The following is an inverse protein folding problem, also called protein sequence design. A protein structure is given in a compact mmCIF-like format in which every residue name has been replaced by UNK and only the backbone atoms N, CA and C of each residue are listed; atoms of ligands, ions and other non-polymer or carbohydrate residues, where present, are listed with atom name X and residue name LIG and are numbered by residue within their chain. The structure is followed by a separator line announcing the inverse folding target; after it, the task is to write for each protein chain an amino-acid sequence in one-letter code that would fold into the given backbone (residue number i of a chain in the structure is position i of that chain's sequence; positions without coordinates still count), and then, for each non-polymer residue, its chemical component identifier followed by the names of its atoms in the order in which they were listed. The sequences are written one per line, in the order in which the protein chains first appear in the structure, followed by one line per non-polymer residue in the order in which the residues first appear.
data_IF_744234685108
#
_entry.id   IF_744234685108
#
_cell.length_a   1.000
_cell.length_b   1.000
_cell.length_c   1.000
_cell.angle_alpha   90.00
_cell.angle_beta   90.00
_cell.angle_gamma   90.00
#
_symmetry.space_group_name_H-M   'P 1'
#
loop_
_entity.id
_entity.type
_entity.pdbx_description
1 polymer ?
2 non-polymer ?
3 non-polymer ?
4 non-polymer ?
5 water ?
#
# COMPACT_ATOMS: atom_id res chain seq x y z
N UNK A 21 -17.17 -23.88 -10.09
CA UNK A 21 -15.82 -23.80 -10.75
C UNK A 21 -14.65 -23.98 -9.75
N UNK A 22 -13.90 -25.06 -9.87
CA UNK A 22 -12.76 -25.36 -9.01
C UNK A 22 -11.43 -25.12 -9.74
N UNK A 23 -10.36 -24.76 -9.00
CA UNK A 23 -9.01 -24.72 -9.57
C UNK A 23 -8.01 -25.44 -8.67
N UNK A 24 -6.88 -25.79 -9.25
CA UNK A 24 -5.93 -26.62 -8.58
C UNK A 24 -4.56 -25.93 -8.56
N UNK A 25 -3.96 -25.90 -7.39
CA UNK A 25 -2.71 -25.21 -7.26
C UNK A 25 -1.83 -26.12 -6.48
N UNK A 26 -0.72 -26.49 -7.08
CA UNK A 26 0.22 -27.38 -6.45
C UNK A 26 -0.47 -28.67 -5.94
N UNK A 27 -1.45 -29.15 -6.69
CA UNK A 27 -2.11 -30.41 -6.35
C UNK A 27 -3.39 -30.27 -5.56
N UNK A 28 -3.54 -29.15 -4.85
CA UNK A 28 -4.70 -28.94 -4.00
C UNK A 28 -5.78 -28.18 -4.71
N UNK A 29 -7.01 -28.47 -4.33
CA UNK A 29 -8.15 -27.96 -5.07
C UNK A 29 -8.87 -26.87 -4.28
N UNK A 30 -9.29 -25.81 -4.97
CA UNK A 30 -9.97 -24.70 -4.37
C UNK A 30 -11.24 -24.35 -5.14
N UNK A 31 -12.36 -24.24 -4.41
CA UNK A 31 -13.64 -23.88 -4.99
C UNK A 31 -13.73 -22.41 -4.99
N UNK A 32 -14.11 -21.82 -6.11
CA UNK A 32 -14.26 -20.38 -6.19
C UNK A 32 -15.53 -19.95 -5.46
N UNK A 33 -15.48 -18.74 -4.94
CA UNK A 33 -16.60 -18.13 -4.28
C UNK A 33 -16.99 -16.88 -5.03
N UNK A 34 -16.04 -16.04 -5.37
CA UNK A 34 -16.35 -14.87 -6.18
C UNK A 34 -15.06 -14.25 -6.67
N UNK A 35 -15.15 -13.44 -7.72
CA UNK A 35 -14.05 -12.61 -8.10
C UNK A 35 -14.05 -11.37 -7.24
N UNK A 36 -12.89 -10.89 -6.87
CA UNK A 36 -12.75 -9.68 -6.11
C UNK A 36 -12.16 -8.62 -7.00
N UNK A 37 -11.10 -8.98 -7.72
CA UNK A 37 -10.30 -7.97 -8.42
C UNK A 37 -10.07 -8.36 -9.87
N UNK A 38 -9.54 -7.41 -10.64
CA UNK A 38 -9.19 -7.64 -12.04
C UNK A 38 -7.94 -6.81 -12.42
N UNK A 39 -7.47 -7.03 -13.65
CA UNK A 39 -6.27 -6.36 -14.21
C UNK A 39 -6.23 -6.68 -15.70
N UNK A 40 -5.18 -6.26 -16.39
CA UNK A 40 -5.08 -6.56 -17.82
C UNK A 40 -5.12 -8.07 -18.01
N UNK A 41 -4.13 -8.75 -17.45
CA UNK A 41 -4.05 -10.22 -17.54
C UNK A 41 -4.14 -10.90 -16.15
N UNK A 42 -4.61 -10.14 -15.17
CA UNK A 42 -4.70 -10.62 -13.79
C UNK A 42 -6.14 -10.68 -13.21
N UNK A 43 -6.46 -11.74 -12.50
CA UNK A 43 -7.75 -11.86 -11.78
C UNK A 43 -7.49 -12.31 -10.36
N UNK A 44 -8.24 -11.76 -9.41
CA UNK A 44 -8.23 -12.28 -8.06
C UNK A 44 -9.55 -12.90 -7.66
N UNK A 45 -9.48 -14.05 -6.98
CA UNK A 45 -10.65 -14.81 -6.51
C UNK A 45 -10.62 -15.14 -5.02
N UNK A 46 -11.79 -15.08 -4.37
CA UNK A 46 -11.96 -15.62 -3.04
C UNK A 46 -12.33 -17.08 -3.16
N UNK A 47 -11.65 -17.95 -2.45
CA UNK A 47 -11.87 -19.37 -2.63
C UNK A 47 -11.92 -20.13 -1.32
N UNK A 48 -12.27 -21.42 -1.39
CA UNK A 48 -12.13 -22.25 -0.21
C UNK A 48 -11.39 -23.46 -0.57
N UNK A 49 -10.66 -23.99 0.38
CA UNK A 49 -10.02 -25.23 0.16
C UNK A 49 -10.84 -26.38 0.79
N UNK A 50 -10.20 -27.54 0.79
CA UNK A 50 -10.75 -28.79 1.26
C UNK A 50 -11.23 -28.71 2.70
N UNK A 51 -10.46 -28.07 3.56
CA UNK A 51 -10.84 -27.95 4.96
C UNK A 51 -11.80 -26.77 5.20
N UNK A 52 -12.34 -26.18 4.12
CA UNK A 52 -13.21 -24.99 4.18
C UNK A 52 -12.57 -23.73 4.68
N UNK A 53 -11.24 -23.70 4.68
CA UNK A 53 -10.47 -22.47 4.89
C UNK A 53 -10.58 -21.58 3.70
N UNK A 54 -10.71 -20.32 3.98
CA UNK A 54 -10.83 -19.30 2.91
C UNK A 54 -9.46 -18.55 2.55
N UNK A 55 -9.17 -18.38 1.27
CA UNK A 55 -7.95 -17.79 0.74
C UNK A 55 -8.35 -16.88 -0.40
N UNK A 56 -7.41 -16.04 -0.81
CA UNK A 56 -7.50 -15.32 -2.07
C UNK A 56 -6.43 -15.89 -3.00
N UNK A 57 -6.84 -16.30 -4.20
CA UNK A 57 -5.94 -16.74 -5.25
C UNK A 57 -5.90 -15.72 -6.39
N UNK A 58 -4.71 -15.25 -6.70
CA UNK A 58 -4.44 -14.43 -7.85
C UNK A 58 -3.97 -15.28 -9.00
N UNK A 59 -4.52 -15.00 -10.17
CA UNK A 59 -4.23 -15.71 -11.38
C UNK A 59 -3.70 -14.66 -12.35
N UNK A 60 -2.53 -14.92 -12.94
CA UNK A 60 -1.96 -14.02 -13.91
C UNK A 60 -1.76 -14.87 -15.14
N UNK A 61 -2.25 -14.34 -16.25
CA UNK A 61 -2.08 -15.02 -17.52
C UNK A 61 -0.86 -14.37 -18.14
N UNK A 62 0.10 -15.20 -18.55
CA UNK A 62 1.40 -14.73 -19.03
C UNK A 62 1.54 -14.73 -20.54
N UNK A 63 0.54 -15.26 -21.26
CA UNK A 63 0.57 -15.48 -22.73
C UNK A 63 1.21 -14.32 -23.47
N UNK A 64 0.76 -13.13 -23.12
CA UNK A 64 1.21 -11.90 -23.75
C UNK A 64 2.23 -11.08 -22.99
N UNK A 65 3.11 -11.70 -22.20
CA UNK A 65 4.03 -10.92 -21.35
C UNK A 65 5.49 -11.00 -21.82
N UNK A 66 6.16 -9.84 -21.86
CA UNK A 66 7.56 -9.70 -22.29
C UNK A 66 8.57 -10.26 -21.28
N UNK A 67 9.82 -10.43 -21.69
CA UNK A 67 10.80 -10.93 -20.76
C UNK A 67 10.98 -10.07 -19.55
N UNK A 68 10.89 -8.76 -19.77
CA UNK A 68 11.09 -7.85 -18.67
C UNK A 68 9.90 -7.91 -17.71
N UNK A 69 8.72 -8.12 -18.24
CA UNK A 69 7.54 -8.12 -17.46
C UNK A 69 7.56 -9.35 -16.61
N UNK A 70 7.86 -10.50 -17.20
CA UNK A 70 8.00 -11.76 -16.46
C UNK A 70 9.01 -11.60 -15.40
N UNK A 71 10.09 -10.92 -15.72
CA UNK A 71 11.13 -10.74 -14.76
C UNK A 71 10.60 -9.87 -13.59
N UNK A 72 9.82 -8.81 -13.86
CA UNK A 72 9.25 -7.98 -12.81
C UNK A 72 8.32 -8.84 -11.88
N UNK A 73 7.59 -9.74 -12.49
CA UNK A 73 6.68 -10.62 -11.73
C UNK A 73 7.36 -11.65 -10.82
N UNK A 74 8.44 -12.23 -11.32
CA UNK A 74 9.19 -13.24 -10.59
C UNK A 74 9.92 -12.60 -9.40
N UNK A 75 10.48 -11.42 -9.62
CA UNK A 75 11.08 -10.60 -8.55
C UNK A 75 10.11 -10.28 -7.41
N UNK A 76 8.90 -9.81 -7.74
CA UNK A 76 7.97 -9.48 -6.69
C UNK A 76 7.59 -10.76 -5.90
N UNK A 77 7.47 -11.88 -6.56
CA UNK A 77 7.05 -13.05 -5.88
C UNK A 77 8.17 -13.52 -4.90
N UNK A 78 9.42 -13.51 -5.37
CA UNK A 78 10.58 -13.83 -4.56
C UNK A 78 10.61 -12.92 -3.38
N UNK A 79 10.34 -11.60 -3.58
CA UNK A 79 10.33 -10.67 -2.41
C UNK A 79 9.19 -10.89 -1.46
N UNK A 80 7.99 -11.20 -1.97
CA UNK A 80 6.88 -11.42 -1.05
C UNK A 80 7.13 -12.75 -0.22
N UNK A 81 7.54 -13.77 -0.90
CA UNK A 81 7.88 -15.08 -0.28
C UNK A 81 8.89 -14.89 0.86
N UNK A 82 9.96 -14.19 0.60
CA UNK A 82 10.89 -13.82 1.62
C UNK A 82 10.40 -12.89 2.72
N UNK A 83 9.87 -11.71 2.37
CA UNK A 83 9.58 -10.73 3.43
C UNK A 83 8.49 -11.13 4.36
N UNK A 84 7.71 -12.08 3.91
CA UNK A 84 6.67 -12.64 4.72
C UNK A 84 7.13 -12.96 6.09
N UNK A 85 8.28 -13.60 6.18
CA UNK A 85 8.77 -14.07 7.46
C UNK A 85 9.19 -12.95 8.41
N UNK A 86 9.44 -11.74 7.90
CA UNK A 86 9.98 -10.68 8.74
C UNK A 86 8.87 -9.79 9.29
N UNK A 87 7.69 -9.72 8.71
CA UNK A 87 6.62 -9.02 9.41
C UNK A 87 5.33 -9.73 9.13
N UNK A 88 4.46 -9.78 10.14
CA UNK A 88 3.08 -10.19 9.87
C UNK A 88 2.24 -9.02 9.41
N UNK A 89 2.82 -7.84 9.12
CA UNK A 89 2.07 -6.71 8.45
C UNK A 89 2.14 -6.70 6.92
N UNK A 90 2.68 -7.77 6.41
CA UNK A 90 2.74 -8.04 5.04
C UNK A 90 1.82 -9.19 4.77
N UNK A 91 1.04 -9.11 3.72
CA UNK A 91 0.11 -10.17 3.41
C UNK A 91 0.79 -11.54 3.28
N UNK A 92 0.08 -12.58 3.63
CA UNK A 92 0.61 -13.91 3.55
C UNK A 92 0.54 -14.50 2.15
N UNK A 93 1.62 -15.12 1.72
CA UNK A 93 1.67 -15.93 0.53
C UNK A 93 1.94 -17.37 0.99
N UNK A 94 0.93 -18.23 0.87
CA UNK A 94 0.96 -19.60 1.28
C UNK A 94 1.59 -20.51 0.26
N UNK A 95 1.38 -20.25 -1.01
CA UNK A 95 1.87 -21.17 -1.98
C UNK A 95 1.73 -20.47 -3.29
N UNK A 96 2.40 -20.99 -4.30
CA UNK A 96 2.20 -20.54 -5.64
C UNK A 96 2.61 -21.62 -6.62
N UNK A 97 2.04 -21.49 -7.79
CA UNK A 97 2.30 -22.34 -8.94
C UNK A 97 2.62 -21.44 -10.14
N UNK A 98 3.77 -21.67 -10.78
CA UNK A 98 4.16 -20.87 -11.91
C UNK A 98 4.66 -21.69 -13.11
N UNK A 99 4.12 -21.40 -14.33
CA UNK A 99 4.46 -22.10 -15.58
C UNK A 99 4.70 -20.98 -16.58
N UNK A 100 5.01 -21.33 -17.81
CA UNK A 100 5.18 -20.34 -18.87
C UNK A 100 3.83 -19.67 -19.28
N UNK A 101 2.72 -20.30 -18.96
CA UNK A 101 1.41 -19.70 -19.31
C UNK A 101 0.73 -18.92 -18.19
N UNK A 102 0.96 -19.30 -16.94
CA UNK A 102 0.22 -18.68 -15.83
C UNK A 102 0.96 -18.67 -14.49
N UNK A 103 0.55 -17.72 -13.67
CA UNK A 103 0.78 -17.77 -12.24
C UNK A 103 -0.52 -17.91 -11.42
N UNK A 104 -0.50 -18.85 -10.48
CA UNK A 104 -1.50 -18.85 -9.38
C UNK A 104 -0.80 -18.56 -8.06
N UNK A 105 -1.30 -17.62 -7.29
CA UNK A 105 -0.79 -17.33 -5.99
C UNK A 105 -1.87 -17.49 -4.97
N UNK A 106 -1.64 -18.41 -4.05
CA UNK A 106 -2.51 -18.56 -2.91
C UNK A 106 -2.06 -17.69 -1.73
N UNK A 107 -2.93 -16.73 -1.43
CA UNK A 107 -2.66 -15.71 -0.47
C UNK A 107 -3.81 -15.61 0.52
N UNK A 108 -3.53 -14.90 1.58
CA UNK A 108 -4.42 -14.55 2.66
C UNK A 108 -5.51 -13.69 2.09
N UNK A 109 -6.78 -13.91 2.53
CA UNK A 109 -7.93 -13.12 2.09
C UNK A 109 -8.18 -12.07 3.14
N UNK A 110 -8.31 -10.82 2.74
CA UNK A 110 -8.62 -9.80 3.74
C UNK A 110 -10.08 -9.48 3.83
N UNK A 111 -10.40 -8.61 4.78
CA UNK A 111 -11.75 -8.18 5.00
C UNK A 111 -12.18 -7.05 4.05
N UNK A 112 -11.29 -6.12 3.71
CA UNK A 112 -11.64 -4.97 2.85
C UNK A 112 -10.41 -4.12 2.61
N UNK A 113 -10.33 -3.42 1.49
CA UNK A 113 -9.16 -2.60 1.29
C UNK A 113 -9.30 -1.36 2.14
N UNK A 114 -8.17 -0.70 2.42
CA UNK A 114 -8.21 0.45 3.30
C UNK A 114 -8.92 1.55 2.55
N UNK A 115 -8.88 1.55 1.23
CA UNK A 115 -9.47 2.69 0.54
C UNK A 115 -10.98 2.63 0.56
N UNK A 116 -11.51 1.47 0.31
CA UNK A 116 -12.94 1.26 0.43
C UNK A 116 -13.39 1.53 1.83
N UNK A 117 -12.64 1.07 2.82
CA UNK A 117 -13.05 1.28 4.20
C UNK A 117 -13.06 2.78 4.50
N UNK A 118 -12.11 3.51 3.95
CA UNK A 118 -12.01 4.91 4.22
C UNK A 118 -13.08 5.71 3.48
N UNK A 119 -13.38 5.36 2.23
CA UNK A 119 -14.43 6.09 1.49
C UNK A 119 -15.72 6.01 2.28
N UNK A 120 -16.19 4.80 2.55
CA UNK A 120 -17.46 4.57 3.25
C UNK A 120 -17.35 4.68 4.75
N UNK A 121 -16.81 5.79 5.22
CA UNK A 121 -16.53 5.92 6.63
C UNK A 121 -16.78 7.33 7.10
N UNK A 122 -17.49 7.41 8.23
CA UNK A 122 -18.01 8.66 8.82
C UNK A 122 -16.86 9.52 9.37
N UNK A 123 -16.09 8.90 10.26
CA UNK A 123 -14.85 9.45 10.79
C UNK A 123 -14.12 8.24 11.39
N UNK A 124 -13.02 8.48 12.09
CA UNK A 124 -12.22 7.38 12.63
C UNK A 124 -11.96 7.58 14.10
N UNK A 125 -12.12 6.51 14.85
CA UNK A 125 -11.63 6.50 16.19
C UNK A 125 -10.10 6.84 16.23
N UNK A 126 -9.68 7.86 17.00
CA UNK A 126 -8.27 8.19 17.09
C UNK A 126 -7.36 6.99 17.44
N UNK A 127 -7.89 6.08 18.22
CA UNK A 127 -7.16 4.90 18.61
C UNK A 127 -6.90 3.99 17.41
N UNK A 128 -7.88 3.94 16.51
CA UNK A 128 -7.88 2.96 15.42
C UNK A 128 -6.86 3.44 14.40
N UNK A 129 -6.91 4.75 14.15
CA UNK A 129 -6.06 5.48 13.31
C UNK A 129 -4.59 5.33 13.68
N UNK A 130 -4.30 5.55 14.94
CA UNK A 130 -2.98 5.35 15.45
C UNK A 130 -2.54 3.94 15.17
N UNK A 131 -3.43 2.99 15.38
CA UNK A 131 -3.05 1.59 15.33
C UNK A 131 -2.80 1.17 13.85
N UNK A 132 -3.64 1.66 12.96
CA UNK A 132 -3.46 1.52 11.54
C UNK A 132 -2.20 2.23 11.06
N UNK A 133 -1.85 3.37 11.65
CA UNK A 133 -0.64 4.05 11.24
C UNK A 133 0.61 3.17 11.62
N UNK A 134 0.64 2.71 12.85
CA UNK A 134 1.70 1.76 13.32
C UNK A 134 1.93 0.59 12.39
N UNK A 135 0.87 -0.01 11.93
CA UNK A 135 0.93 -1.10 10.99
C UNK A 135 1.49 -0.67 9.66
N UNK A 136 1.08 0.50 9.13
CA UNK A 136 1.66 0.99 7.89
C UNK A 136 3.20 1.20 8.03
N UNK A 137 3.63 1.86 9.08
CA UNK A 137 5.04 2.06 9.32
C UNK A 137 5.79 0.75 9.39
N UNK A 138 5.27 -0.21 10.13
CA UNK A 138 5.93 -1.46 10.29
C UNK A 138 6.18 -2.15 8.93
N UNK A 139 5.14 -2.19 8.12
CA UNK A 139 5.18 -2.88 6.85
C UNK A 139 6.16 -2.21 5.92
N UNK A 140 6.07 -0.90 5.82
CA UNK A 140 6.92 -0.17 4.93
C UNK A 140 8.38 -0.19 5.45
N UNK A 141 8.56 -0.01 6.73
CA UNK A 141 9.89 -0.22 7.38
C UNK A 141 10.46 -1.53 6.94
N UNK A 142 9.65 -2.56 6.95
CA UNK A 142 10.19 -3.90 6.62
C UNK A 142 10.74 -3.93 5.17
N UNK A 143 9.97 -3.39 4.24
CA UNK A 143 10.43 -3.47 2.86
C UNK A 143 11.65 -2.56 2.66
N UNK A 144 11.72 -1.46 3.40
CA UNK A 144 12.85 -0.61 3.24
C UNK A 144 14.08 -1.31 3.72
N UNK A 145 13.98 -2.15 4.75
CA UNK A 145 15.18 -2.85 5.29
C UNK A 145 15.77 -3.78 4.29
N UNK A 146 14.97 -4.21 3.34
CA UNK A 146 15.41 -5.14 2.33
C UNK A 146 15.68 -4.39 1.09
N UNK A 147 15.73 -3.06 1.13
CA UNK A 147 16.14 -2.31 -0.07
C UNK A 147 14.99 -2.01 -1.03
N UNK A 148 13.76 -2.32 -0.65
CA UNK A 148 12.65 -1.93 -1.51
C UNK A 148 12.03 -0.62 -1.08
N UNK A 149 11.89 0.28 -2.05
CA UNK A 149 11.11 1.50 -1.98
C UNK A 149 9.89 1.31 -2.89
N UNK A 150 8.68 1.52 -2.37
CA UNK A 150 7.46 1.10 -3.01
C UNK A 150 7.17 2.13 -4.13
N UNK A 151 7.14 3.40 -3.76
CA UNK A 151 7.05 4.55 -4.67
C UNK A 151 5.66 4.84 -5.24
N UNK A 152 4.69 4.01 -4.93
CA UNK A 152 3.33 4.27 -5.36
C UNK A 152 2.32 3.86 -4.32
N UNK A 153 2.59 4.26 -3.09
CA UNK A 153 1.77 3.82 -1.96
C UNK A 153 0.44 4.57 -1.96
N UNK A 154 -0.65 3.86 -1.67
CA UNK A 154 -2.00 4.43 -1.66
C UNK A 154 -2.82 3.60 -0.72
N UNK A 155 -3.95 4.08 -0.28
CA UNK A 155 -4.82 3.28 0.58
C UNK A 155 -5.12 1.93 0.05
N UNK A 156 -5.29 1.82 -1.26
CA UNK A 156 -5.61 0.53 -1.86
C UNK A 156 -4.50 -0.52 -1.75
N UNK A 157 -3.32 -0.14 -1.29
CA UNK A 157 -2.20 -1.03 -1.19
C UNK A 157 -2.19 -1.76 0.17
N UNK A 158 -3.08 -1.32 1.05
CA UNK A 158 -3.25 -1.89 2.36
C UNK A 158 -4.63 -2.51 2.51
N UNK A 159 -4.66 -3.59 3.29
CA UNK A 159 -5.75 -4.47 3.43
C UNK A 159 -6.03 -4.63 4.89
N UNK A 160 -7.30 -4.51 5.29
CA UNK A 160 -7.67 -4.79 6.66
C UNK A 160 -7.96 -6.28 6.82
N UNK A 161 -7.38 -6.86 7.85
CA UNK A 161 -7.56 -8.26 8.22
C UNK A 161 -7.49 -8.38 9.75
N UNK A 162 -8.57 -8.80 10.41
CA UNK A 162 -8.56 -8.93 11.85
C UNK A 162 -8.14 -7.65 12.53
N UNK A 163 -8.73 -6.53 12.12
CA UNK A 163 -8.37 -5.20 12.64
C UNK A 163 -6.90 -4.78 12.51
N UNK A 164 -6.12 -5.51 11.72
CA UNK A 164 -4.78 -5.07 11.35
C UNK A 164 -4.73 -4.67 9.88
N UNK A 165 -3.87 -3.70 9.57
CA UNK A 165 -3.49 -3.41 8.21
C UNK A 165 -2.28 -4.22 7.74
N UNK A 166 -2.40 -4.79 6.54
CA UNK A 166 -1.34 -5.51 5.89
C UNK A 166 -1.05 -4.87 4.53
N UNK A 167 0.24 -4.74 4.21
CA UNK A 167 0.71 -4.42 2.92
C UNK A 167 0.54 -5.60 1.99
N UNK A 168 0.03 -5.29 0.82
CA UNK A 168 -0.46 -6.26 -0.16
C UNK A 168 0.53 -6.42 -1.29
N UNK A 169 1.32 -5.37 -1.54
CA UNK A 169 2.32 -5.44 -2.57
C UNK A 169 3.51 -4.46 -2.35
N UNK A 170 4.54 -4.62 -3.18
CA UNK A 170 5.83 -3.92 -3.02
C UNK A 170 6.19 -2.95 -4.10
N UNK A 171 5.32 -2.78 -5.08
CA UNK A 171 5.56 -1.81 -6.17
C UNK A 171 6.43 -2.28 -7.32
N UNK A 172 6.75 -3.57 -7.32
CA UNK A 172 7.82 -4.09 -8.16
C UNK A 172 7.37 -4.63 -9.52
N UNK A 173 6.30 -5.41 -9.54
CA UNK A 173 5.69 -5.92 -10.77
C UNK A 173 5.26 -4.80 -11.70
N UNK A 174 5.43 -5.00 -13.01
CA UNK A 174 5.00 -4.00 -14.03
C UNK A 174 3.52 -3.61 -13.97
N UNK A 175 3.19 -2.49 -14.65
CA UNK A 175 1.81 -1.99 -14.95
C UNK A 175 1.31 -1.18 -13.76
N UNK A 188 -8.10 1.31 -6.79
CA UNK A 188 -8.27 2.36 -7.80
C UNK A 188 -6.99 3.19 -8.00
N UNK A 189 -6.56 3.23 -9.25
CA UNK A 189 -5.20 3.61 -9.60
C UNK A 189 -5.19 4.68 -10.72
N UNK A 190 -3.98 5.19 -11.02
CA UNK A 190 -3.82 6.45 -11.73
C UNK A 190 -3.54 7.67 -10.83
N UNK A 191 -4.22 7.76 -9.66
CA UNK A 191 -4.27 8.99 -8.80
C UNK A 191 -2.86 9.52 -8.42
N UNK A 192 -2.81 10.82 -8.19
CA UNK A 192 -1.53 11.51 -8.02
C UNK A 192 -1.50 12.23 -6.68
N UNK A 193 -2.60 12.11 -5.96
CA UNK A 193 -2.80 12.70 -4.67
C UNK A 193 -1.78 12.35 -3.60
N UNK A 194 -1.08 11.22 -3.80
CA UNK A 194 -0.18 10.63 -2.85
C UNK A 194 1.25 10.72 -3.35
N UNK A 195 1.43 11.38 -4.47
CA UNK A 195 2.73 11.37 -5.17
C UNK A 195 3.60 12.45 -4.60
N UNK A 196 4.85 12.11 -4.23
CA UNK A 196 5.73 13.13 -3.66
C UNK A 196 6.33 14.10 -4.68
N UNK A 197 6.75 15.27 -4.23
CA UNK A 197 7.26 16.26 -5.13
C UNK A 197 8.38 15.74 -5.98
N UNK A 198 9.35 15.11 -5.37
CA UNK A 198 10.54 14.62 -6.09
C UNK A 198 10.24 13.51 -7.13
N UNK A 199 9.05 12.94 -7.09
CA UNK A 199 8.62 12.04 -8.17
C UNK A 199 8.01 12.80 -9.36
N UNK A 200 7.83 14.11 -9.22
CA UNK A 200 7.24 14.92 -10.30
C UNK A 200 8.41 15.57 -11.06
N UNK A 201 9.27 16.29 -10.34
CA UNK A 201 10.62 16.73 -10.80
C UNK A 201 11.49 15.68 -11.57
N UNK A 202 11.52 14.44 -11.07
CA UNK A 202 12.34 13.37 -11.65
C UNK A 202 11.70 12.75 -12.89
N UNK A 203 10.76 13.46 -13.51
CA UNK A 203 10.10 12.98 -14.73
C UNK A 203 9.73 14.12 -15.70
N UNK A 215 17.50 9.69 -8.49
CA UNK A 215 16.89 8.42 -8.15
C UNK A 215 15.92 8.56 -6.96
N UNK A 216 15.18 7.49 -6.65
CA UNK A 216 14.21 7.51 -5.53
C UNK A 216 14.78 7.01 -4.20
N UNK A 217 14.27 7.61 -3.13
CA UNK A 217 14.68 7.32 -1.81
C UNK A 217 13.48 6.86 -0.97
N UNK A 218 13.72 6.12 0.12
CA UNK A 218 12.66 5.81 1.10
C UNK A 218 11.89 6.98 1.63
N UNK A 219 12.49 8.18 1.67
CA UNK A 219 11.72 9.40 1.97
C UNK A 219 10.50 9.54 1.09
N UNK A 220 10.54 9.01 -0.11
CA UNK A 220 9.31 9.07 -0.96
C UNK A 220 8.12 8.30 -0.37
N UNK A 221 8.35 7.11 0.15
CA UNK A 221 7.26 6.38 0.81
C UNK A 221 6.68 7.14 1.99
N UNK A 222 7.53 7.83 2.75
CA UNK A 222 7.11 8.66 3.91
C UNK A 222 6.18 9.81 3.46
N UNK A 223 6.38 10.40 2.30
CA UNK A 223 5.40 11.44 1.82
C UNK A 223 4.00 10.80 1.57
N UNK A 224 3.98 9.70 0.81
CA UNK A 224 2.78 8.97 0.57
C UNK A 224 2.03 8.47 1.77
N UNK A 225 2.76 7.97 2.75
CA UNK A 225 2.16 7.54 3.96
C UNK A 225 1.57 8.69 4.67
N UNK A 226 2.34 9.77 4.66
CA UNK A 226 1.86 11.03 5.17
C UNK A 226 0.54 11.49 4.56
N UNK A 227 0.37 11.36 3.23
CA UNK A 227 -0.91 11.84 2.62
C UNK A 227 -2.06 10.93 3.10
N UNK A 228 -1.75 9.65 3.24
CA UNK A 228 -2.72 8.67 3.73
C UNK A 228 -3.22 9.04 5.09
N UNK A 229 -2.29 9.32 6.00
CA UNK A 229 -2.69 9.68 7.34
C UNK A 229 -3.39 11.06 7.37
N UNK A 230 -2.99 11.97 6.49
CA UNK A 230 -3.73 13.27 6.29
C UNK A 230 -5.17 12.95 5.93
N UNK A 231 -5.39 12.08 4.95
CA UNK A 231 -6.75 11.64 4.64
C UNK A 231 -7.43 11.13 5.91
N UNK A 232 -6.79 10.21 6.62
CA UNK A 232 -7.39 9.64 7.82
C UNK A 232 -7.58 10.64 8.98
N UNK A 233 -7.01 11.84 8.88
CA UNK A 233 -7.09 12.80 9.95
C UNK A 233 -8.16 13.83 9.53
N UNK A 234 -7.94 14.47 8.39
CA UNK A 234 -8.81 15.56 7.93
C UNK A 234 -9.89 15.15 6.93
N UNK A 235 -10.02 13.86 6.59
CA UNK A 235 -11.02 13.40 5.60
C UNK A 235 -10.79 13.75 4.12
N UNK A 236 -9.62 14.27 3.78
CA UNK A 236 -9.24 14.42 2.37
C UNK A 236 -7.71 14.35 2.21
N UNK A 237 -7.23 14.23 0.99
CA UNK A 237 -5.79 14.38 0.80
C UNK A 237 -5.42 15.85 0.64
N UNK A 238 -4.12 16.16 0.79
CA UNK A 238 -3.75 17.56 0.99
C UNK A 238 -3.89 18.46 -0.25
N UNK A 239 -4.31 17.91 -1.38
CA UNK A 239 -4.46 18.70 -2.59
C UNK A 239 -5.74 18.30 -3.32
N UNK A 240 -6.62 17.60 -2.62
CA UNK A 240 -7.80 16.99 -3.21
C UNK A 240 -8.71 18.04 -3.81
N UNK A 241 -8.66 19.25 -3.28
CA UNK A 241 -9.44 20.36 -3.76
C UNK A 241 -9.07 20.73 -5.18
N UNK A 242 -7.81 20.58 -5.57
CA UNK A 242 -7.44 21.02 -6.91
C UNK A 242 -7.84 19.95 -7.90
N UNK A 243 -9.01 20.15 -8.50
CA UNK A 243 -9.57 19.22 -9.48
C UNK A 243 -8.69 19.13 -10.71
N UNK A 244 -8.18 20.28 -11.15
CA UNK A 244 -7.29 20.32 -12.29
C UNK A 244 -6.03 19.55 -11.93
N UNK A 245 -5.53 18.76 -12.88
CA UNK A 245 -4.39 17.94 -12.61
C UNK A 245 -3.13 18.73 -12.63
N UNK A 246 -3.03 19.67 -13.53
CA UNK A 246 -1.76 20.36 -13.73
C UNK A 246 -1.49 21.41 -12.67
N UNK A 247 -2.54 22.00 -12.13
CA UNK A 247 -2.39 22.92 -11.02
C UNK A 247 -2.04 22.10 -9.78
N UNK A 248 -2.61 20.91 -9.70
CA UNK A 248 -2.31 20.03 -8.60
C UNK A 248 -0.83 19.70 -8.62
N UNK A 249 -0.28 19.23 -9.74
CA UNK A 249 1.15 18.95 -9.76
C UNK A 249 2.02 20.13 -9.46
N UNK A 250 1.59 21.33 -9.87
CA UNK A 250 2.38 22.55 -9.62
C UNK A 250 2.24 22.97 -8.18
N UNK A 251 1.09 22.69 -7.58
CA UNK A 251 0.90 22.99 -6.16
C UNK A 251 1.77 22.05 -5.30
N UNK A 252 1.81 20.76 -5.65
CA UNK A 252 2.62 19.79 -4.94
C UNK A 252 4.10 20.18 -4.90
N UNK A 253 4.66 20.73 -5.99
CA UNK A 253 6.14 21.01 -6.05
C UNK A 253 6.55 22.39 -5.55
N UNK A 254 5.59 23.31 -5.47
CA UNK A 254 5.84 24.73 -5.27
C UNK A 254 5.96 25.08 -3.79
N UNK A 255 7.17 25.50 -3.36
CA UNK A 255 7.46 25.71 -1.93
C UNK A 255 6.75 26.87 -1.26
N UNK A 256 5.94 27.59 -2.02
CA UNK A 256 5.14 28.69 -1.49
C UNK A 256 3.68 28.37 -1.47
N UNK A 257 3.33 27.14 -1.84
CA UNK A 257 1.96 26.71 -1.64
C UNK A 257 1.97 26.04 -0.29
N UNK A 258 1.42 26.72 0.72
CA UNK A 258 1.48 26.24 2.07
C UNK A 258 0.34 25.29 2.23
N UNK A 259 0.67 24.08 2.73
CA UNK A 259 -0.31 23.08 3.00
C UNK A 259 -0.96 23.46 4.31
N UNK A 260 -2.23 23.18 4.35
CA UNK A 260 -3.03 23.50 5.48
C UNK A 260 -3.08 22.36 6.53
N UNK A 261 -2.79 22.73 7.78
CA UNK A 261 -2.90 21.84 8.92
C UNK A 261 -3.86 22.32 10.04
N UNK A 262 -5.18 22.25 9.82
CA UNK A 262 -6.14 22.69 10.84
C UNK A 262 -5.83 22.07 12.22
N UNK A 263 -5.98 22.87 13.29
CA UNK A 263 -5.72 22.37 14.65
C UNK A 263 -6.72 21.30 15.04
N UNK A 264 -6.26 20.37 15.87
CA UNK A 264 -7.05 19.18 16.26
C UNK A 264 -6.52 18.90 17.63
N UNK A 265 -7.24 18.10 18.41
CA UNK A 265 -6.78 17.83 19.77
C UNK A 265 -5.38 17.18 19.85
N UNK A 266 -5.10 16.21 18.96
CA UNK A 266 -3.80 15.52 18.96
C UNK A 266 -2.72 16.37 18.29
N UNK A 267 -1.98 17.14 19.08
CA UNK A 267 -0.87 17.96 18.57
C UNK A 267 0.23 17.09 17.97
N UNK A 268 0.33 15.87 18.49
CA UNK A 268 1.33 14.91 18.07
C UNK A 268 1.08 14.44 16.63
N UNK A 269 -0.18 14.19 16.30
CA UNK A 269 -0.64 13.82 14.95
C UNK A 269 -0.47 14.98 13.98
N UNK A 270 -0.85 16.18 14.40
CA UNK A 270 -0.53 17.40 13.62
C UNK A 270 0.98 17.46 13.28
N UNK A 271 1.83 17.11 14.23
CA UNK A 271 3.29 17.18 14.04
C UNK A 271 3.83 16.12 13.08
N UNK A 272 3.32 14.89 13.21
CA UNK A 272 3.72 13.79 12.32
C UNK A 272 3.49 14.25 10.88
N UNK A 273 2.30 14.75 10.67
CA UNK A 273 1.85 15.16 9.35
C UNK A 273 2.72 16.24 8.72
N UNK A 274 2.96 17.29 9.49
CA UNK A 274 3.88 18.33 9.03
C UNK A 274 5.27 17.75 8.75
N UNK A 275 5.74 16.79 9.55
CA UNK A 275 7.07 16.27 9.30
C UNK A 275 7.11 15.37 8.04
N UNK A 276 6.04 14.61 7.80
CA UNK A 276 5.94 13.77 6.65
C UNK A 276 5.73 14.57 5.38
N UNK A 277 5.08 15.73 5.45
CA UNK A 277 4.76 16.48 4.21
C UNK A 277 5.69 17.67 3.90
N UNK A 278 6.92 17.60 4.32
CA UNK A 278 7.95 18.50 3.87
C UNK A 278 8.36 18.13 2.46
N UNK A 279 8.33 19.13 1.58
CA UNK A 279 8.63 18.96 0.16
C UNK A 279 10.04 18.52 -0.17
N UNK A 280 11.00 18.84 0.69
CA UNK A 280 12.40 18.52 0.46
C UNK A 280 12.77 17.23 1.21
N UNK A 281 12.98 16.16 0.47
CA UNK A 281 13.19 14.84 1.04
C UNK A 281 14.18 14.83 2.17
N UNK A 282 15.18 15.69 2.03
CA UNK A 282 16.23 15.74 3.02
C UNK A 282 15.76 16.36 4.33
N UNK A 283 14.70 17.18 4.30
CA UNK A 283 14.07 17.69 5.54
C UNK A 283 13.00 16.76 6.12
N UNK A 284 12.39 15.95 5.27
CA UNK A 284 11.23 15.11 5.65
C UNK A 284 11.70 14.04 6.64
N UNK A 285 10.83 13.74 7.60
CA UNK A 285 11.16 12.80 8.68
C UNK A 285 11.37 11.43 8.06
N UNK A 286 12.18 10.58 8.69
CA UNK A 286 12.45 9.21 8.14
C UNK A 286 11.59 8.20 8.90
N UNK A 287 11.49 6.99 8.36
CA UNK A 287 10.72 5.99 9.00
C UNK A 287 11.23 5.64 10.39
N UNK A 288 12.56 5.37 10.55
CA UNK A 288 13.03 5.02 11.89
C UNK A 288 12.71 6.12 12.93
N UNK A 289 12.77 7.40 12.52
CA UNK A 289 12.35 8.57 13.30
C UNK A 289 10.86 8.54 13.62
N UNK A 290 10.05 8.29 12.61
CA UNK A 290 8.62 8.12 12.84
C UNK A 290 8.35 6.97 13.85
N UNK A 291 9.16 5.92 13.86
CA UNK A 291 8.87 4.85 14.82
C UNK A 291 9.12 5.26 16.28
N UNK A 292 9.88 6.33 16.49
CA UNK A 292 10.15 6.83 17.82
C UNK A 292 9.39 8.11 18.18
N UNK A 293 8.49 8.55 17.32
CA UNK A 293 7.77 9.78 17.50
C UNK A 293 6.72 9.63 18.62
N UNK A 294 6.57 10.65 19.48
CA UNK A 294 5.53 10.57 20.57
C UNK A 294 4.15 10.02 20.10
N UNK A 295 3.74 10.43 18.91
CA UNK A 295 2.49 9.95 18.32
C UNK A 295 2.33 8.43 18.35
N UNK A 296 3.38 7.66 18.14
CA UNK A 296 3.17 6.22 18.20
C UNK A 296 3.62 5.60 19.45
N UNK A 297 4.39 6.30 20.27
CA UNK A 297 5.01 5.66 21.44
C UNK A 297 4.29 6.01 22.71
N UNK A 298 3.82 7.26 22.77
CA UNK A 298 3.24 7.81 24.00
C UNK A 298 1.75 7.46 24.24
N UNK A 299 1.48 6.95 25.47
CA UNK A 299 0.15 6.57 26.04
C UNK A 299 0.00 5.06 26.12
X LIG B 1 -1.80 -9.04 -6.03
X LIG B 1 -1.60 -9.05 -4.84
X LIG B 1 -0.36 -8.98 -4.33
X LIG B 1 0.85 -8.82 -5.17
X LIG B 1 2.12 -9.24 -4.39
X LIG B 1 1.71 -10.02 -5.64
X LIG B 1 -2.86 -9.18 -3.99
X LIG B 1 -2.84 -9.64 -2.64
X LIG B 1 -4.05 -9.75 -1.91
X LIG B 1 -5.26 -9.42 -2.49
X LIG B 1 -5.28 -8.97 -3.81
X LIG B 1 -4.10 -8.86 -4.57
X LIG B 1 -6.46 -9.55 -1.63
X LIG B 1 -7.41 -8.59 -1.67
X LIG B 1 -7.62 -7.45 -2.36
X LIG B 1 -8.77 -6.65 -2.17
X LIG B 1 -9.72 -7.00 -1.27
X LIG B 1 -9.58 -8.14 -0.55
X LIG B 1 -8.35 -8.99 -0.76
X LIG B 1 -7.97 -10.16 -0.16
X LIG B 1 -6.78 -10.52 -0.70
X LIG B 1 -10.53 -8.56 0.33
X LIG B 1 -11.83 -7.92 0.45
X LIG B 1 -12.87 -8.44 -0.56
X LIG B 1 -13.26 -9.91 -0.30
X LIG B 1 -14.13 -7.57 -0.62
X LIG C 1 -5.13 9.06 16.17
X LIG D 1 4.83 8.16 14.03
X LIG E 1 2.93 -4.63 -7.33
X LIG F 1 0.63 14.55 -3.09
X LIG G 1 -3.72 15.26 -2.43
X LIG H 1 2.21 -10.49 -7.66
X LIG H 1 2.92 -10.89 -8.83
X LIG H 1 2.08 -11.39 -9.86
X LIG H 1 2.24 -10.36 -10.96
X LIG H 1 1.15 -9.51 -10.77
X LIG H 1 0.53 -9.11 -12.00
X LIG H 1 -0.26 -7.81 -11.79
X LIG H 1 -0.61 -7.60 -10.42
#
# INVERSE_FOLDING_TARGET
MHHHHHHSSGVDLGTENLYFQSMSVKGRIYSILKQIGSGGSSKVFQVLNEKKQIYAIKYVNLEEADNQTLDSYRNEIAYLNKLQQHSDKIIRLYDYEITDQYIYMVMECGNIDLNSWLKKKKSIDPWERKSYWKNMLEAVHTIHQHGIVHSDLKPANFLIVDGMLKLIDFGIANQMQPDTTSVVKDSQVGTVNYMPPEAIKDMSSSRENGKSKSKISPKSDVWSLGCILYYMTYGKTPFQQIINQISKLHAIIDPNHEIEFPDIPEKDLQDVLKCCLKRDPKQRISIPELLAHPYVQIQTHLVNQMAKGTTEE
8Q5 OAZ CAU NAV CAW CAY CAX CAR CAQ CAP CAO CAT CAS CAN NAD CAC CAB NAA CAF CAE NAL CAM NAG CAH CAI CAJ CAK
NA NA
NA NA
NA NA
NA NA
NA NA
PG0 C5 O2 C4 C3 O1 C2 C1 OTT
#
